data_IF_911833537043
#
_entry.id   IF_911833537043
#
_cell.length_a   1.000
_cell.length_b   1.000
_cell.length_c   1.000
_cell.angle_alpha   90.00
_cell.angle_beta   90.00
_cell.angle_gamma   90.00
#
_symmetry.space_group_name_H-M   'P 1'
#
loop_
_entity.id
_entity.type
_entity.pdbx_description
1 polymer ?
#
# COMPACT_ATOMS: atom_id res chain seq x y z
N UNK A 1 -38.02 16.25 54.31
CA UNK A 1 -36.55 16.37 53.82
C UNK A 1 -36.51 15.71 53.06
N UNK A 2 -36.79 15.89 51.14
CA UNK A 2 -36.56 15.48 50.09
C UNK A 2 -35.70 15.16 50.08
N UNK A 3 -35.06 13.03 50.08
CA UNK A 3 -34.11 12.83 49.54
C UNK A 3 -33.97 12.71 47.93
N UNK A 4 -33.25 14.02 47.29
CA UNK A 4 -33.07 13.82 46.20
C UNK A 4 -32.40 12.60 45.71
N UNK A 5 -33.07 11.40 44.98
CA UNK A 5 -32.25 10.62 44.60
C UNK A 5 -31.61 10.82 43.77
N UNK A 6 -29.91 10.17 44.01
CA UNK A 6 -29.01 10.23 42.57
C UNK A 6 -29.83 9.46 41.08
N UNK A 7 -29.35 10.25 40.26
CA UNK A 7 -29.81 10.54 38.86
C UNK A 7 -29.09 8.91 38.24
N UNK A 8 -29.69 8.47 37.46
CA UNK A 8 -29.38 6.96 37.02
C UNK A 8 -27.73 6.86 36.13
N UNK A 9 -26.78 6.51 36.26
CA UNK A 9 -25.94 6.12 35.46
C UNK A 9 -26.37 5.37 34.14
N UNK A 10 -27.86 4.94 33.92
CA UNK A 10 -28.02 4.89 32.28
C UNK A 10 -28.82 5.82 32.32
N UNK A 11 -29.13 6.87 32.97
CA UNK A 11 -29.60 8.19 31.97
C UNK A 11 -28.36 8.58 31.78
N UNK A 12 -26.98 8.69 32.36
CA UNK A 12 -26.04 9.24 31.84
C UNK A 12 -25.15 8.76 30.95
N UNK A 13 -25.31 7.19 30.69
CA UNK A 13 -25.07 6.35 29.54
C UNK A 13 -26.06 6.97 28.40
N UNK A 14 -27.19 7.39 28.58
CA UNK A 14 -28.04 7.70 27.47
C UNK A 14 -27.66 9.23 27.03
N UNK A 15 -26.99 9.80 27.70
CA UNK A 15 -26.38 11.10 27.23
C UNK A 15 -25.22 10.84 26.60
N UNK A 16 -24.39 10.04 26.89
CA UNK A 16 -23.53 9.82 26.73
C UNK A 16 -23.45 9.53 24.89
N UNK A 17 -23.80 8.35 24.49
CA UNK A 17 -24.83 7.80 23.50
C UNK A 17 -25.13 9.29 22.34
N UNK A 18 -25.98 10.15 22.91
CA UNK A 18 -26.97 11.12 22.25
C UNK A 18 -26.12 12.44 22.08
N UNK A 19 -25.16 12.75 22.99
CA UNK A 19 -23.95 13.81 22.62
C UNK A 19 -23.14 13.40 23.55
N UNK A 20 -21.86 13.34 23.15
CA UNK A 20 -20.81 12.51 23.65
C UNK A 20 -19.65 14.29 24.15
N UNK A 21 -19.59 15.21 23.63
CA UNK A 21 -19.38 16.59 24.21
C UNK A 21 -20.21 16.88 25.07
N UNK A 22 -21.52 16.56 25.51
CA UNK A 22 -22.24 17.38 26.42
C UNK A 22 -21.81 16.02 27.57
N UNK A 23 -22.31 15.55 27.60
CA UNK A 23 -21.55 14.03 28.66
C UNK A 23 -20.49 14.24 29.13
N UNK A 24 -18.99 14.41 28.14
CA UNK A 24 -17.84 15.03 28.50
C UNK A 24 -17.77 15.84 30.28
N UNK A 25 -18.01 16.97 29.50
CA UNK A 25 -18.32 18.25 29.89
C UNK A 25 -18.97 17.97 31.43
N UNK A 26 -20.22 17.07 31.44
CA UNK A 26 -20.74 16.55 32.71
C UNK A 26 -19.74 15.96 33.35
N UNK A 27 -19.45 15.03 32.95
CA UNK A 27 -18.61 13.93 33.49
C UNK A 27 -17.47 14.72 34.22
N UNK A 28 -16.82 15.66 34.11
CA UNK A 28 -15.47 16.08 34.24
C UNK A 28 -16.29 17.21 35.48
N UNK A 29 -17.08 17.57 35.62
CA UNK A 29 -17.76 18.64 36.33
C UNK A 29 -18.03 17.51 37.74
N UNK A 30 -18.22 19.10 38.51
CA UNK A 30 -18.11 18.99 40.14
C UNK A 30 -19.96 17.76 40.66
N UNK A 31 -20.60 18.71 39.65
CA UNK A 31 -22.15 17.99 39.49
C UNK A 31 -22.46 16.56 38.99
N UNK A 32 -21.42 15.86 38.31
CA UNK A 32 -21.30 14.76 37.80
C UNK A 32 -21.24 13.71 39.08
N UNK A 33 -20.27 13.99 40.26
CA UNK A 33 -20.39 13.84 41.34
C UNK A 33 -21.17 13.47 42.60
N UNK A 34 -22.30 15.12 42.50
CA UNK A 34 -23.08 15.04 43.41
C UNK A 34 -24.22 14.53 42.93
N UNK A 35 -24.88 14.89 41.44
CA UNK A 35 -25.75 13.96 40.91
C UNK A 35 -25.87 12.63 40.45
N UNK A 36 -24.79 12.29 40.00
CA UNK A 36 -25.01 10.88 39.46
C UNK A 36 -24.11 9.89 40.76
N UNK A 37 -22.97 9.82 41.05
CA UNK A 37 -22.10 9.72 42.46
C UNK A 37 -22.39 9.54 43.84
N UNK A 38 -23.27 10.35 43.96
CA UNK A 38 -23.66 10.73 45.46
C UNK A 38 -23.58 9.86 47.04
N UNK A 39 -24.39 8.78 45.97
CA UNK A 39 -25.01 7.42 46.88
C UNK A 39 -24.50 6.02 46.45
N UNK A 40 -23.35 6.01 45.26
CA UNK A 40 -22.58 4.72 44.58
C UNK A 40 -20.92 5.37 44.88
N UNK A 41 -20.71 4.62 46.28
CA UNK A 41 -19.50 4.47 46.73
C UNK A 41 -18.35 3.87 45.43
N UNK A 42 -18.78 2.62 45.36
CA UNK A 42 -17.67 1.50 44.74
C UNK A 42 -17.43 2.73 43.23
N UNK A 43 -18.40 3.27 42.42
CA UNK A 43 -18.39 3.96 41.37
C UNK A 43 -17.44 5.44 41.64
N UNK A 44 -17.82 6.29 43.08
CA UNK A 44 -17.18 7.30 43.38
C UNK A 44 -15.68 6.48 43.62
N UNK A 45 -15.32 5.77 44.14
CA UNK A 45 -13.79 5.25 43.87
C UNK A 45 -13.32 4.74 42.69
N UNK A 46 -13.95 4.09 42.16
CA UNK A 46 -13.31 3.71 40.65
C UNK A 46 -13.41 5.50 39.53
N UNK A 47 -13.99 6.01 39.70
CA UNK A 47 -13.76 7.66 39.27
C UNK A 47 -13.03 8.36 39.95
N UNK A 48 -12.62 8.30 40.78
CA UNK A 48 -11.34 8.86 41.03
C UNK A 48 -10.13 8.47 41.01
N UNK A 49 -10.13 7.43 40.90
CA UNK A 49 -8.85 6.27 40.09
C UNK A 49 -9.00 6.61 38.50
N UNK A 50 -9.77 6.34 38.04
CA UNK A 50 -9.32 7.18 36.56
C UNK A 50 -9.19 8.24 36.12
N UNK A 51 -9.63 9.15 37.03
CA UNK A 51 -9.00 10.59 36.82
C UNK A 51 -7.88 11.04 36.85
N UNK A 52 -7.04 10.03 37.68
CA UNK A 52 -5.81 10.22 37.68
C UNK A 52 -5.29 9.84 36.19
N UNK A 53 -5.89 9.25 35.26
CA UNK A 53 -5.35 9.07 33.75
C UNK A 53 -5.00 10.53 32.83
N UNK A 54 -4.51 10.25 32.06
CA UNK A 54 -4.02 11.00 31.03
C UNK A 54 -5.42 11.36 29.69
N UNK A 55 -5.86 10.50 29.61
CA UNK A 55 -6.50 10.91 28.03
C UNK A 55 -8.33 10.47 28.59
N UNK A 56 -8.66 11.61 28.54
CA UNK A 56 -9.91 11.59 29.00
C UNK A 56 -11.33 10.68 28.28
N UNK A 57 -10.52 10.75 27.14
CA UNK A 57 -11.76 9.90 26.21
C UNK A 57 -11.55 8.35 26.52
N UNK A 58 -10.44 7.51 27.12
CA UNK A 58 -10.20 6.53 27.65
C UNK A 58 -10.86 6.39 29.24
N UNK A 59 -10.72 7.81 29.72
CA UNK A 59 -11.46 7.72 31.54
C UNK A 59 -12.74 7.16 30.97
N UNK A 60 -13.64 8.47 30.46
CA UNK A 60 -14.86 8.32 30.25
C UNK A 60 -15.59 6.60 29.08
N UNK A 61 -14.60 6.65 28.73
CA UNK A 61 -14.57 4.92 28.59
C UNK A 61 -14.72 3.77 29.62
N UNK A 62 -13.47 3.78 30.32
CA UNK A 62 -13.68 2.38 31.07
C UNK A 62 -14.32 3.15 32.02
N UNK A 63 -14.92 4.20 32.67
CA UNK A 63 -15.73 4.08 33.53
C UNK A 63 -17.16 3.48 33.83
N UNK A 64 -17.45 4.02 32.22
CA UNK A 64 -18.43 3.14 31.57
C UNK A 64 -18.80 1.88 31.46
N UNK A 65 -16.90 1.17 31.54
CA UNK A 65 -17.21 -0.22 31.35
C UNK A 65 -16.91 -0.56 32.40
N UNK A 66 -16.31 -0.46 33.47
CA UNK A 66 -15.96 -0.86 34.81
C UNK A 66 -17.28 -0.85 35.78
N UNK A 67 -18.20 0.47 35.51
CA UNK A 67 -19.29 0.20 36.27
C UNK A 67 -20.66 -0.40 35.47
N UNK A 68 -20.26 -0.97 34.59
CA UNK A 68 -20.88 -2.22 33.98
C UNK A 68 -22.27 -1.70 32.89
N UNK A 69 -22.20 -0.40 32.41
CA UNK A 69 -22.88 0.71 31.75
C UNK A 69 -22.67 0.21 30.09
N UNK A 70 -22.06 -0.67 29.96
CA UNK A 70 -21.57 -1.12 28.34
C UNK A 70 -20.94 -2.30 28.47
N UNK A 71 -20.67 -2.63 27.31
CA UNK A 71 -19.60 -3.31 26.89
C UNK A 71 -18.14 -3.01 25.84
N UNK A 72 -17.29 -3.76 26.42
CA UNK A 72 -16.36 -2.96 25.31
C UNK A 72 -16.39 -2.99 23.83
N UNK A 73 -15.70 -2.28 22.98
CA UNK A 73 -16.31 -2.25 21.88
C UNK A 73 -15.19 -3.35 20.99
N UNK A 74 -15.55 -4.60 20.60
CA UNK A 74 -15.05 -5.51 19.80
C UNK A 74 -15.31 -5.32 18.47
N UNK A 75 -14.08 -5.68 17.39
CA UNK A 75 -14.08 -5.96 16.16
C UNK A 75 -13.96 -7.39 15.89
N UNK A 76 -14.75 -7.08 14.75
CA UNK A 76 -14.66 -8.40 13.78
C UNK A 76 -14.35 -8.49 12.61
N UNK A 77 -13.17 -9.15 11.81
CA UNK A 77 -13.08 -9.54 10.25
C UNK A 77 -13.73 -9.61 9.33
N UNK A 78 -14.66 -9.42 8.78
CA UNK A 78 -15.64 -9.68 7.72
C UNK A 78 -15.00 -11.14 6.77
N UNK A 79 -13.34 -10.88 6.81
CA UNK A 79 -12.99 -12.44 6.44
C UNK A 79 -11.37 -12.57 7.41
N UNK A 80 -11.22 -13.99 7.53
CA UNK A 80 -9.93 -13.67 8.24
C UNK A 80 -8.82 -14.10 7.06
N UNK A 81 -9.08 -14.74 6.21
CA UNK A 81 -7.94 -14.59 5.03
C UNK A 81 -9.00 -14.34 3.70
N UNK A 82 -7.62 -12.96 3.31
CA UNK A 82 -7.71 -12.03 1.91
C UNK A 82 -6.66 -12.92 1.23
N UNK A 83 -7.21 -12.75 -0.41
CA UNK A 83 -6.66 -13.20 -1.63
C UNK A 83 -5.81 -12.09 -2.25
N UNK A 84 -4.05 -11.81 -2.12
CA UNK A 84 -3.92 -11.06 -2.85
C UNK A 84 -3.25 -11.22 -4.05
N UNK A 85 -3.44 -10.64 -5.60
CA UNK A 85 -3.32 -11.18 -6.66
C UNK A 85 -2.48 -9.70 -7.36
N UNK A 86 -1.87 -10.40 -9.01
CA UNK A 86 -0.74 -9.27 -9.07
C UNK A 86 -1.83 -8.25 -9.35
N UNK A 87 -2.74 -7.77 -9.70
CA UNK A 87 -3.76 -6.54 -9.76
C UNK A 87 -3.23 -5.49 -8.36
N UNK A 88 -2.79 -6.08 -7.06
CA UNK A 88 -2.87 -5.48 -6.28
C UNK A 88 -1.80 -4.52 -6.38
N UNK A 89 -0.74 -4.69 -7.11
CA UNK A 89 0.32 -3.93 -7.29
C UNK A 89 -0.23 -2.30 -7.77
N UNK A 90 -1.38 -2.34 -8.34
CA UNK A 90 -2.08 -0.99 -9.33
C UNK A 90 -2.77 -0.29 -8.36
N UNK A 91 -4.07 -1.27 -7.77
CA UNK A 91 -4.83 -1.61 -7.30
C UNK A 91 -4.88 -1.56 -5.28
N UNK A 92 -5.46 -0.94 -4.17
CA UNK A 92 -4.87 -1.56 -2.90
C UNK A 92 -5.81 -2.58 -2.59
N UNK A 93 -5.49 -3.74 -1.90
CA UNK A 93 -6.49 -4.53 -1.42
C UNK A 93 -7.34 -3.96 -0.19
N UNK A 94 -8.64 -4.28 -0.36
CA UNK A 94 -9.38 -3.71 0.71
C UNK A 94 -9.65 -4.22 1.31
N UNK A 95 -9.25 -4.47 2.70
CA UNK A 95 -9.75 -5.21 4.20
C UNK A 95 -10.74 -4.77 5.12
N UNK A 96 -12.01 -5.34 4.90
CA UNK A 96 -13.15 -4.75 6.21
C UNK A 96 -13.13 -5.54 7.40
N UNK A 97 -13.35 -4.14 8.50
CA UNK A 97 -13.50 -4.82 9.91
C UNK A 97 -14.37 -4.39 10.09
N UNK A 98 -15.44 -4.79 10.97
CA UNK A 98 -16.63 -4.31 11.36
C UNK A 98 -16.49 -4.26 12.79
N UNK A 99 -16.83 -3.27 13.55
CA UNK A 99 -17.16 -2.80 15.08
C UNK A 99 -18.28 -3.50 15.72
N UNK A 100 -18.38 -4.18 16.07
CA UNK A 100 -19.53 -4.42 17.57
C UNK A 100 -19.75 -3.23 19.14
N UNK A 101 -20.43 -2.81 19.00
CA UNK A 101 -20.43 -1.69 20.48
C UNK A 101 -20.39 -0.52 20.16
N UNK A 102 -20.50 0.36 20.67
CA UNK A 102 -20.53 2.03 20.07
C UNK A 102 -19.48 2.28 21.76
N UNK A 103 -19.05 3.67 21.01
CA UNK A 103 -18.18 4.80 22.19
C UNK A 103 -17.15 5.00 21.65
N UNK A 104 -16.24 5.28 22.51
CA UNK A 104 -14.63 5.59 21.71
C UNK A 104 -13.73 4.10 21.58
N UNK A 105 -13.10 4.42 20.46
CA UNK A 105 -12.39 3.37 19.73
C UNK A 105 -11.10 3.67 19.08
N UNK A 106 -9.72 3.26 19.54
CA UNK A 106 -8.63 3.73 18.87
C UNK A 106 -7.98 2.54 18.85
N UNK A 107 -7.09 2.41 17.69
CA UNK A 107 -6.38 0.90 17.95
C UNK A 107 -5.30 1.54 16.72
N UNK A 108 -4.42 0.60 16.18
CA UNK A 108 -2.83 0.74 15.45
C UNK A 108 -3.59 -0.57 14.43
N UNK A 109 -2.91 -0.21 13.28
CA UNK A 109 -2.84 -1.72 11.98
C UNK A 109 -1.41 -1.54 11.90
N UNK A 110 -0.80 -2.88 12.08
CA UNK A 110 0.46 -3.28 11.61
C UNK A 110 0.56 -4.12 10.93
N UNK A 111 1.23 -4.37 9.61
CA UNK A 111 1.73 -5.59 8.88
C UNK A 111 3.06 -6.77 9.33
N UNK A 112 3.33 -7.39 9.24
CA UNK A 112 4.59 -7.87 9.26
C UNK A 112 5.73 -8.36 8.25
N UNK A 113 4.98 -7.94 7.27
CA UNK A 113 5.75 -6.76 6.40
C UNK A 113 6.58 -7.45 4.97
N UNK A 114 6.37 -8.62 4.93
CA UNK A 114 6.82 -9.00 3.40
C UNK A 114 6.38 -8.80 2.13
N UNK A 115 5.27 -8.23 1.63
CA UNK A 115 4.78 -7.26 0.67
C UNK A 115 3.70 -6.50 0.80
N UNK A 116 3.31 -6.52 1.78
CA UNK A 116 2.07 -5.24 2.44
C UNK A 116 2.59 -3.96 2.59
N UNK A 117 2.30 -2.83 2.16
CA UNK A 117 1.96 -1.40 2.37
C UNK A 117 0.38 -0.93 2.77
N UNK A 118 0.77 -0.50 4.37
CA UNK A 118 -0.74 0.29 4.38
C UNK A 118 -0.63 1.74 4.32
N UNK A 119 -1.75 1.99 4.29
CA UNK A 119 -2.08 3.35 3.61
C UNK A 119 -2.04 4.03 4.88
N UNK A 120 -2.53 3.49 6.18
CA UNK A 120 -2.56 4.06 7.44
C UNK A 120 -2.63 2.86 8.93
N UNK A 121 -1.58 3.79 9.70
CA UNK A 121 -1.06 2.45 10.81
C UNK A 121 -2.01 2.31 11.68
N UNK A 122 -3.13 3.67 11.83
CA UNK A 122 -3.93 4.37 13.24
C UNK A 122 -5.32 4.06 12.50
N UNK A 123 -6.00 4.18 13.27
CA UNK A 123 -7.25 4.51 13.39
C UNK A 123 -8.43 4.65 14.68
N UNK A 124 -9.64 5.39 14.18
CA UNK A 124 -10.39 5.43 15.18
C UNK A 124 -11.59 5.45 15.32
N UNK A 125 -12.73 5.70 15.99
CA UNK A 125 -14.24 5.70 15.98
C UNK A 125 -14.83 6.57 14.83
N UNK A 126 -14.32 7.07 14.39
CA UNK A 126 -15.23 7.90 13.18
C UNK A 126 -14.40 7.90 11.89
N UNK A 127 -13.21 6.70 11.66
CA UNK A 127 -12.99 6.03 10.27
C UNK A 127 -13.99 4.77 10.05
N UNK A 128 -14.86 4.72 10.78
CA UNK A 128 -15.63 3.76 10.75
C UNK A 128 -17.08 4.10 9.78
N UNK A 129 -17.36 3.86 8.57
CA UNK A 129 -18.71 4.18 8.30
C UNK A 129 -19.74 2.69 8.10
N UNK A 130 -20.96 3.13 8.34
CA UNK A 130 -21.85 2.55 8.52
C UNK A 130 -21.49 0.99 9.52
N UNK A 131 -20.69 1.06 10.56
CA UNK A 131 -19.76 0.15 11.92
C UNK A 131 -18.54 -0.75 10.98
N UNK A 132 -17.97 -0.23 9.75
CA UNK A 132 -16.89 -1.19 8.75
C UNK A 132 -16.21 0.04 8.81
N UNK A 133 -14.60 -0.40 8.92
CA UNK A 133 -13.71 0.13 8.59
C UNK A 133 -12.81 -0.31 7.69
N UNK A 134 -12.76 0.29 6.72
CA UNK A 134 -12.08 0.08 5.04
C UNK A 134 -10.52 0.13 5.43
N UNK A 135 -9.98 -1.06 5.75
CA UNK A 135 -8.37 -0.68 5.31
C UNK A 135 -7.59 -0.80 3.80
N UNK A 136 -6.84 -0.32 3.46
CA UNK A 136 -6.29 -0.26 2.38
C UNK A 136 -4.56 -0.41 2.51
N UNK A 137 -4.43 -1.72 1.79
CA UNK A 137 -3.13 -2.05 1.54
C UNK A 137 -2.39 -2.20 0.24
N UNK A 138 -1.71 -1.40 -0.22
CA UNK A 138 -0.92 -1.91 -1.45
C UNK A 138 0.17 -3.07 -1.69
N UNK A 139 0.45 -3.84 -2.77
CA UNK A 139 1.72 -4.54 -2.80
C UNK A 139 2.94 -3.53 -3.48
N UNK A 140 3.86 -3.99 -2.34
CA UNK A 140 5.17 -2.94 -2.91
C UNK A 140 6.12 -4.03 -4.06
N UNK A 141 5.81 -5.29 -3.96
CA UNK A 141 6.93 -6.32 -4.41
C UNK A 141 5.33 -7.56 -4.93
N UNK A 142 6.30 -8.37 -5.85
CA UNK A 142 5.40 -9.74 -6.12
C UNK A 142 6.19 -11.03 -5.40
N UNK A 143 5.38 -11.21 -4.43
CA UNK A 143 5.78 -12.24 -3.54
C UNK A 143 5.72 -13.63 -4.45
N UNK A 144 6.31 -14.60 -4.17
CA UNK A 144 6.09 -15.73 -4.18
C UNK A 144 4.20 -16.60 -4.25
N UNK A 145 3.90 -17.47 -4.83
CA UNK A 145 2.53 -18.13 -4.95
C UNK A 145 2.65 -18.55 -3.88
N UNK A 146 1.36 -17.98 -2.53
CA UNK A 146 1.71 -18.71 -1.52
C UNK A 146 2.08 -17.85 -0.20
N UNK A 147 2.69 -17.22 -0.70
CA UNK A 147 3.38 -16.29 0.71
C UNK A 147 2.30 -15.84 1.25
N UNK A 148 2.07 -15.41 2.80
CA UNK A 148 1.29 -15.43 3.72
C UNK A 148 2.08 -13.61 4.38
N UNK A 149 1.23 -12.78 4.45
CA UNK A 149 1.56 -11.44 5.44
C UNK A 149 0.48 -11.17 5.97
N UNK A 150 0.38 -11.12 7.22
CA UNK A 150 -0.05 -11.35 8.34
C UNK A 150 -0.62 -8.98 8.69
N UNK A 151 -1.81 -8.73 8.67
CA UNK A 151 -2.47 -7.62 9.18
C UNK A 151 -2.43 -7.64 10.86
N UNK A 152 -1.63 -7.13 11.72
CA UNK A 152 -2.36 -7.29 12.80
C UNK A 152 -2.71 -6.03 13.29
N UNK A 153 -4.21 -6.15 13.76
CA UNK A 153 -5.57 -4.84 14.16
C UNK A 153 -5.20 -5.39 15.95
N UNK A 154 -4.52 -4.04 17.04
CA UNK A 154 -4.89 -3.47 18.22
C UNK A 154 -5.73 -3.19 18.31
N UNK A 155 -6.72 -3.13 19.08
CA UNK A 155 -6.69 -1.91 20.46
C UNK A 155 -6.83 -2.28 22.07
N UNK A 156 -7.45 -1.37 22.87
CA UNK A 156 -6.55 -1.35 24.34
C UNK A 156 -7.74 -2.90 24.60
N UNK A 157 -8.61 -3.38 23.85
CA UNK A 157 -9.14 -5.06 24.50
C UNK A 157 -8.98 -6.02 23.85
N UNK A 158 -8.28 -5.62 22.53
CA UNK A 158 -8.38 -6.98 21.50
C UNK A 158 -7.28 -6.55 20.79
N UNK A 159 -6.65 -8.15 20.37
CA UNK A 159 -6.00 -7.93 19.22
C UNK A 159 -6.45 -9.27 18.17
N UNK A 160 -6.53 -8.85 16.89
CA UNK A 160 -7.18 -9.07 15.78
C UNK A 160 -5.84 -9.69 14.62
N UNK A 161 -6.17 -10.83 13.98
CA UNK A 161 -5.10 -11.20 12.83
C UNK A 161 -5.91 -11.78 11.69
N UNK A 162 -5.45 -10.81 11.02
CA UNK A 162 -5.91 -10.78 9.30
C UNK A 162 -4.53 -11.39 8.67
N UNK A 163 -5.19 -12.80 7.71
CA UNK A 163 -3.90 -13.44 6.70
C UNK A 163 -4.66 -12.60 5.26
N UNK A 164 -3.18 -12.28 4.95
CA UNK A 164 -3.11 -12.11 3.43
C UNK A 164 -2.57 -13.38 2.68
N UNK A 165 -2.65 -13.51 1.78
CA UNK A 165 -2.38 -14.63 0.98
C UNK A 165 -2.00 -14.48 -0.43
N UNK A 166 -1.29 -14.12 -0.86
CA UNK A 166 -0.68 -14.29 -2.36
C UNK A 166 -1.27 -15.60 -3.34
N UNK A 167 -2.14 -15.25 -4.03
CA UNK A 167 -2.39 -16.65 -5.25
C UNK A 167 -1.76 -15.77 -6.81
N UNK A 168 -0.83 -16.30 -6.79
CA UNK A 168 -0.11 -16.38 -8.57
C UNK A 168 -1.56 -16.88 -9.24
N UNK A 169 -1.78 -16.27 -10.38
CA UNK A 169 -2.86 -17.17 -11.52
C UNK A 169 -1.76 -16.40 -12.54
N UNK A 170 -1.03 -17.57 -13.23
CA UNK A 170 -0.08 -17.93 -14.53
C UNK A 170 -1.21 -16.69 -15.62
N UNK A 171 -2.26 -17.12 -15.55
CA UNK A 171 -3.02 -16.36 -16.79
C UNK A 171 -3.18 -14.55 -16.45
N UNK A 172 -2.96 -14.75 -15.43
CA UNK A 172 -3.33 -13.21 -14.97
C UNK A 172 -1.79 -12.18 -15.66
N UNK A 173 -0.57 -12.81 -14.94
CA UNK A 173 0.31 -12.45 -14.81
C UNK A 173 0.94 -11.90 -15.85
N UNK A 174 0.84 -13.12 -17.11
CA UNK A 174 0.92 -13.11 -18.43
C UNK A 174 0.56 -11.34 -18.89
N UNK A 175 -1.23 -11.62 -18.52
CA UNK A 175 -1.65 -10.30 -19.14
C UNK A 175 -1.28 -9.01 -18.44
N UNK A 176 -0.99 -9.21 -17.13
CA UNK A 176 -0.58 -8.09 -16.48
C UNK A 176 1.06 -7.47 -17.09
N UNK A 177 1.76 -8.29 -17.62
CA UNK A 177 3.32 -8.48 -18.14
C UNK A 177 2.74 -7.71 -19.63
N UNK A 178 1.97 -7.86 -20.10
CA UNK A 178 1.57 -7.23 -21.43
C UNK A 178 1.08 -5.76 -21.44
N UNK A 179 0.22 -5.67 -20.27
CA UNK A 179 -0.39 -4.49 -19.87
C UNK A 179 0.82 -3.40 -19.67
N UNK A 180 1.72 -3.73 -18.46
CA UNK A 180 2.75 -3.03 -18.25
C UNK A 180 3.63 -2.92 -19.66
N UNK A 181 3.98 -3.59 -21.08
CA UNK A 181 4.56 -3.56 -21.87
C UNK A 181 3.73 -2.67 -22.62
N UNK A 182 2.57 -2.43 -22.76
CA UNK A 182 1.92 -1.64 -23.56
C UNK A 182 1.56 0.00 -22.75
N UNK A 183 1.99 0.16 -21.99
CA UNK A 183 1.87 0.84 -20.64
C UNK A 183 3.33 2.15 -21.19
N UNK A 184 4.50 1.46 -21.36
CA UNK A 184 5.49 1.45 -21.42
C UNK A 184 5.35 2.19 -23.26
N UNK A 185 5.24 1.31 -23.90
CA UNK A 185 5.00 1.74 -25.56
C UNK A 185 4.13 3.05 -26.04
N UNK A 186 3.09 3.21 -25.05
CA UNK A 186 2.50 4.36 -24.58
C UNK A 186 3.27 5.62 -24.62
N UNK A 187 3.71 5.86 -23.37
CA UNK A 187 4.65 6.74 -22.68
C UNK A 187 5.82 6.90 -23.24
N UNK A 188 6.34 5.99 -24.48
CA UNK A 188 7.31 6.47 -25.12
C UNK A 188 6.68 7.23 -26.29
N UNK A 189 5.56 6.82 -26.95
CA UNK A 189 4.90 7.17 -28.45
C UNK A 189 4.46 9.04 -27.50
N UNK A 190 3.89 8.65 -25.94
CA UNK A 190 3.53 10.45 -26.07
C UNK A 190 5.04 11.50 -25.84
N UNK A 191 5.74 10.83 -25.08
CA UNK A 191 7.48 11.30 -25.48
C UNK A 191 7.74 11.37 -26.69
N UNK A 192 7.69 10.84 -27.59
CA UNK A 192 8.23 11.15 -28.94
C UNK A 192 6.99 12.02 -29.46
N UNK A 193 6.20 12.33 -29.04
CA UNK A 193 4.98 13.14 -29.73
C UNK A 193 5.04 14.68 -29.05
N UNK A 194 5.81 14.65 -27.79
CA UNK A 194 5.78 16.18 -27.19
C UNK A 194 4.56 16.09 -26.18
N UNK A 195 3.94 15.22 -26.01
CA UNK A 195 3.00 15.30 -24.74
C UNK A 195 3.76 14.96 -23.52
N UNK A 196 4.61 14.39 -23.48
CA UNK A 196 5.33 14.30 -21.74
C UNK A 196 7.01 15.02 -22.16
N UNK A 197 7.10 15.54 -20.97
CA UNK A 197 8.95 15.50 -21.27
C UNK A 197 10.08 14.33 -20.66
N UNK A 198 10.84 14.32 -20.73
CA UNK A 198 11.88 13.39 -20.47
C UNK A 198 11.93 12.87 -18.99
N UNK A 199 12.12 13.72 -18.20
CA UNK A 199 11.94 13.53 -16.95
C UNK A 199 10.70 12.76 -16.18
N UNK A 200 9.52 13.76 -17.14
CA UNK A 200 8.09 12.73 -16.79
C UNK A 200 8.20 11.04 -17.50
N UNK A 201 8.83 10.80 -19.02
CA UNK A 201 9.33 9.81 -18.87
C UNK A 201 9.97 8.55 -18.13
N UNK A 202 10.89 9.75 -17.47
CA UNK A 202 11.71 8.29 -16.45
C UNK A 202 11.16 8.65 -15.45
N UNK A 203 10.63 9.17 -14.96
CA UNK A 203 9.73 8.90 -13.50
C UNK A 203 8.63 7.92 -13.85
N UNK A 204 8.04 8.11 -14.60
CA UNK A 204 6.45 7.08 -14.96
C UNK A 204 7.35 5.89 -15.42
N UNK A 205 8.30 5.71 -16.46
CA UNK A 205 8.76 4.54 -17.30
C UNK A 205 9.15 3.54 -16.09
N UNK A 206 10.32 4.61 -15.47
CA UNK A 206 10.85 3.30 -14.25
C UNK A 206 9.87 2.91 -12.71
N UNK A 207 8.70 3.67 -13.11
CA UNK A 207 7.40 2.91 -12.08
C UNK A 207 6.66 2.12 -12.12
N UNK A 208 6.60 2.19 -13.87
CA UNK A 208 6.26 0.79 -14.76
C UNK A 208 6.91 -0.16 -14.87
N UNK A 209 8.42 -0.17 -14.88
CA UNK A 209 9.62 -0.99 -14.68
C UNK A 209 9.51 -1.58 -13.62
N UNK A 210 9.87 -1.06 -12.14
CA UNK A 210 10.29 -1.46 -11.07
C UNK A 210 8.82 -2.37 -10.84
N UNK A 211 7.67 -2.33 -11.05
CA UNK A 211 6.55 -3.47 -10.95
C UNK A 211 6.21 -4.04 -11.79
N UNK A 212 7.46 -4.45 -12.99
CA UNK A 212 7.40 -5.68 -13.95
C UNK A 212 7.49 -7.10 -13.08
N UNK A 213 7.07 -7.69 -13.55
CA UNK A 213 7.22 -9.37 -12.99
C UNK A 213 8.26 -9.92 -12.65
N UNK A 214 8.99 -10.48 -11.60
CA UNK A 214 9.99 -10.99 -11.31
C UNK A 214 10.43 -12.27 -12.81
N UNK A 215 11.60 -12.05 -13.88
CA UNK A 215 11.36 -12.87 -14.92
C UNK A 215 13.03 -12.81 -15.68
N UNK A 216 13.80 -14.01 -14.59
CA UNK A 216 15.76 -13.95 -14.72
C UNK A 216 15.44 -13.99 -16.19
N UNK A 217 14.83 -14.31 -17.39
CA UNK A 217 15.41 -13.72 -18.62
C UNK A 217 15.05 -12.82 -18.89
N UNK A 218 13.70 -12.28 -18.60
CA UNK A 218 13.29 -10.68 -19.37
C UNK A 218 13.61 -9.44 -18.09
N UNK A 219 14.71 -9.99 -16.66
CA UNK A 219 15.20 -9.27 -15.87
C UNK A 219 16.29 -7.96 -16.75
N UNK A 220 16.91 -8.82 -17.41
CA UNK A 220 17.72 -8.32 -18.03
C UNK A 220 17.51 -6.83 -19.45
N UNK A 221 16.33 -7.17 -19.48
CA UNK A 221 15.54 -5.90 -20.73
C UNK A 221 15.38 -5.00 -20.05
N UNK A 222 14.57 -5.25 -18.82
CA UNK A 222 14.15 -4.53 -17.96
C UNK A 222 14.64 -3.28 -17.39
N UNK A 223 16.32 -3.95 -16.93
CA UNK A 223 18.04 -3.40 -16.39
C UNK A 223 17.62 -2.54 -17.41
N UNK A 224 18.08 -2.89 -19.02
CA UNK A 224 17.98 -2.21 -20.14
C UNK A 224 17.34 -0.93 -20.39
N UNK A 225 16.26 -1.28 -20.21
CA UNK A 225 15.02 -0.19 -20.52
C UNK A 225 15.53 1.19 -19.39
N UNK A 226 15.64 0.34 -17.95
CA UNK A 226 15.99 1.34 -17.28
C UNK A 226 17.11 2.31 -17.55
N UNK A 227 18.34 1.80 -17.85
CA UNK A 227 19.96 2.49 -18.39
C UNK A 227 19.19 3.59 -19.50
N UNK A 228 18.44 3.17 -20.48
CA UNK A 228 17.90 4.12 -21.67
C UNK A 228 17.26 5.37 -21.19
N UNK A 229 16.52 5.22 -20.10
CA UNK A 229 15.47 6.04 -19.44
C UNK A 229 16.78 7.05 -18.56
N UNK A 230 17.66 6.40 -18.36
CA UNK A 230 18.39 6.92 -17.11
C UNK A 230 19.65 8.15 -18.33
N UNK A 231 19.70 7.48 -19.64
CA UNK A 231 20.90 8.08 -20.90
C UNK A 231 19.77 9.25 -20.94
N UNK A 232 18.41 9.30 -21.61
CA UNK A 232 17.66 10.15 -22.23
C UNK A 232 17.47 11.15 -20.92
N UNK A 233 17.03 11.39 -19.60
CA UNK A 233 17.10 12.29 -18.76
C UNK A 233 18.87 12.54 -18.53
N UNK A 234 19.60 11.98 -18.70
CA UNK A 234 21.37 12.51 -18.39
C UNK A 234 21.35 12.61 -16.76
N UNK A 235 20.98 11.33 -16.11
CA UNK A 235 20.81 10.56 -14.95
C UNK A 235 22.25 9.84 -14.87
N UNK A 236 23.07 9.56 -13.88
CA UNK A 236 23.83 8.54 -13.20
C UNK A 236 25.17 9.00 -13.90
N UNK A 237 26.00 7.87 -13.29
CA UNK A 237 27.25 7.64 -13.72
C UNK A 237 27.10 6.68 -15.35
N UNK A 238 26.93 6.65 -16.69
CA UNK A 238 26.20 6.46 -17.15
C UNK A 238 27.66 5.59 -18.38
N UNK A 239 28.82 5.96 -18.46
CA UNK A 239 29.52 4.90 -19.24
C UNK A 239 30.14 3.74 -18.43
N UNK A 240 29.85 3.60 -16.97
CA UNK A 240 30.12 2.34 -16.15
C UNK A 240 29.40 1.29 -16.49
N UNK A 241 28.17 1.91 -16.73
CA UNK A 241 26.88 0.89 -17.26
C UNK A 241 26.41 0.59 -18.27
N UNK A 242 27.14 1.08 -19.14
CA UNK A 242 26.76 0.56 -20.75
C UNK A 242 27.67 -0.63 -21.09
N UNK A 243 27.00 -1.95 -21.23
CA UNK A 243 28.26 -2.80 -21.57
C UNK A 243 28.92 -2.67 -22.65
N UNK A 244 30.29 -3.10 -22.68
CA UNK A 244 31.07 -2.77 -23.74
C UNK A 244 30.85 -3.96 -24.63
N UNK A 245 30.29 -5.18 -24.73
CA UNK A 245 30.89 -6.43 -25.08
C UNK A 245 29.16 -6.86 -25.16
N UNK A 246 28.13 -6.42 -26.31
CA UNK A 246 27.03 -6.76 -26.19
C UNK A 246 27.43 -8.51 -26.44
N UNK A 247 27.68 -9.17 -27.25
CA UNK A 247 27.57 -10.35 -26.88
C UNK A 247 27.69 -11.74 -26.01
N UNK A 248 28.32 -11.09 -24.61
CA UNK A 248 28.04 -11.61 -23.55
C UNK A 248 26.47 -11.55 -22.84
N UNK A 249 25.58 -11.00 -23.63
CA UNK A 249 23.97 -11.09 -23.13
C UNK A 249 23.41 -12.40 -23.92
N UNK A 250 23.10 -12.99 -22.89
CA UNK A 250 22.44 -14.43 -23.69
C UNK A 250 20.77 -14.11 -24.48
N UNK A 251 20.43 -12.95 -24.96
CA UNK A 251 19.39 -12.86 -25.50
C UNK A 251 19.72 -11.89 -26.49
N UNK A 252 19.41 -12.59 -27.79
CA UNK A 252 19.68 -11.84 -29.16
C UNK A 252 18.97 -10.34 -28.81
N UNK A 253 17.89 -10.05 -28.35
CA UNK A 253 17.28 -8.81 -28.40
C UNK A 253 17.65 -7.58 -27.31
N UNK A 254 18.83 -8.25 -26.01
CA UNK A 254 19.40 -7.79 -25.28
C UNK A 254 20.77 -7.43 -26.08
N UNK A 255 21.41 -8.17 -26.83
CA UNK A 255 22.38 -8.31 -27.43
C UNK A 255 21.98 -6.34 -28.49
N UNK A 256 21.28 -6.90 -29.24
CA UNK A 256 20.44 -5.65 -30.27
C UNK A 256 20.44 -4.44 -29.14
N UNK A 257 19.99 -4.50 -28.00
CA UNK A 257 19.79 -3.28 -27.21
C UNK A 257 20.84 -2.63 -26.59
N UNK A 258 21.85 -3.31 -26.34
CA UNK A 258 23.14 -3.07 -26.05
C UNK A 258 23.90 -2.10 -26.99
N UNK A 259 23.78 -2.85 -27.94
CA UNK A 259 24.72 -1.99 -29.67
C UNK A 259 23.59 -1.01 -29.56
N UNK A 260 22.17 -0.86 -29.88
CA UNK A 260 21.65 0.40 -29.75
C UNK A 260 21.97 1.38 -28.39
N UNK A 261 22.16 1.20 -27.13
CA UNK A 261 22.12 1.87 -26.33
C UNK A 261 23.67 2.44 -26.26
N UNK A 262 24.96 1.86 -26.68
CA UNK A 262 26.35 2.17 -26.94
C UNK A 262 26.27 3.42 -28.21
N UNK A 263 25.52 3.16 -29.50
CA UNK A 263 25.60 4.38 -30.26
C UNK A 263 24.53 5.29 -29.95
N UNK A 264 23.66 5.27 -29.21
CA UNK A 264 22.24 6.50 -28.60
C UNK A 264 23.28 7.16 -27.41
N UNK A 265 24.29 6.53 -26.84
CA UNK A 265 25.32 7.81 -25.61
C UNK A 265 26.11 7.79 -26.49
N UNK A 266 27.07 7.40 -27.49
CA UNK A 266 28.02 7.88 -28.20
C UNK A 266 27.94 9.12 -28.75
N UNK A 267 26.89 8.88 -29.79
CA UNK A 267 26.51 9.27 -30.76
C UNK A 267 27.35 9.92 -32.18
N UNK A 268 28.78 8.81 -32.02
CA UNK A 268 30.10 9.30 -32.80
C UNK A 268 29.29 8.36 -34.34
N UNK A 269 30.01 9.09 -35.33
CA UNK A 269 29.33 8.22 -36.44
C UNK A 269 29.83 6.71 -36.90
N UNK A 270 31.25 6.45 -36.20
CA UNK A 270 31.75 5.19 -36.24
C UNK A 270 30.56 4.20 -35.25
N UNK A 271 30.39 4.20 -34.23
CA UNK A 271 29.82 3.68 -33.19
C UNK A 271 28.23 3.75 -33.66
N UNK A 272 27.76 4.48 -34.42
CA UNK A 272 26.55 3.87 -35.01
C UNK A 272 26.43 3.38 -35.93
N UNK A 273 27.40 3.47 -36.80
CA UNK A 273 27.73 2.33 -37.92
C UNK A 273 27.65 0.97 -37.85
N UNK A 274 28.70 1.22 -37.06
CA UNK A 274 28.77 -0.46 -36.31
C UNK A 274 27.87 -1.09 -35.77
N UNK A 275 27.44 -0.16 -34.64
CA UNK A 275 26.03 -0.72 -33.88
C UNK A 275 24.47 -1.21 -35.00
N UNK A 276 24.05 -0.41 -36.33
CA UNK A 276 23.39 -0.61 -36.65
C UNK A 276 23.59 -1.91 -37.55
N UNK A 277 24.82 -2.03 -38.13
CA UNK A 277 25.46 -3.64 -38.82
C UNK A 277 25.72 -4.25 -38.01
N UNK A 278 25.99 -4.59 -36.83
CA UNK A 278 25.77 -5.44 -35.90
C UNK A 278 24.00 -5.64 -35.04
N UNK A 279 23.12 -4.73 -35.53
CA UNK A 279 21.87 -5.16 -34.91
C UNK A 279 21.21 -5.88 -36.37
N UNK A 280 21.64 -5.55 -37.77
CA UNK A 280 21.00 -5.87 -38.77
C UNK A 280 21.51 -7.73 -38.98
N UNK A 281 23.10 -8.09 -38.70
CA UNK A 281 23.44 -9.40 -38.39
C UNK A 281 22.32 -9.71 -37.38
N UNK A 282 22.10 -9.47 -36.16
CA UNK A 282 21.01 -10.20 -35.05
C UNK A 282 19.86 -10.69 -35.98
N UNK A 283 19.48 -9.41 -36.31
CA UNK A 283 17.94 -9.72 -37.09
C UNK A 283 18.01 -10.45 -38.39
N UNK A 284 19.15 -10.81 -39.19
CA UNK A 284 19.22 -11.74 -40.35
C UNK A 284 19.65 -13.16 -39.55
N UNK A 285 19.93 -13.06 -38.09
CA UNK A 285 19.97 -14.81 -37.69
C UNK A 285 18.83 -14.95 -36.95
N UNK A 286 17.94 -14.00 -36.70
CA UNK A 286 17.19 -14.40 -35.62
C UNK A 286 16.03 -15.58 -36.92
N UNK A 287 15.23 -16.32 -35.98
CA UNK A 287 14.06 -16.61 -36.83
C UNK A 287 12.45 -16.50 -36.02
N UNK A 288 12.58 -15.99 -34.44
CA UNK A 288 11.38 -15.58 -34.07
C UNK A 288 11.09 -14.13 -34.64
N UNK A 289 9.97 -14.04 -35.00
CA UNK A 289 9.07 -12.94 -35.94
C UNK A 289 9.12 -11.55 -34.88
N UNK A 290 8.58 -12.20 -33.71
CA UNK A 290 8.44 -11.07 -32.61
C UNK A 290 9.45 -10.25 -32.48
N UNK A 291 10.25 -11.41 -31.90
CA UNK A 291 11.88 -10.65 -31.81
C UNK A 291 12.95 -9.74 -33.00
N UNK A 292 12.44 -10.43 -33.99
CA UNK A 292 12.83 -9.60 -35.53
C UNK A 292 12.01 -8.17 -35.41
N UNK A 293 10.88 -8.00 -34.81
CA UNK A 293 10.37 -6.89 -34.88
C UNK A 293 10.39 -5.78 -33.99
N UNK A 294 11.22 -6.12 -32.80
CA UNK A 294 11.91 -5.38 -31.69
C UNK A 294 13.32 -5.23 -32.33
N UNK A 295 13.80 -5.90 -33.06
CA UNK A 295 15.23 -5.42 -33.65
C UNK A 295 15.16 -5.20 -34.87
N UNK A 296 14.34 -4.79 -35.81
CA UNK A 296 14.14 -3.73 -36.80
C UNK A 296 13.84 -2.34 -36.34
N UNK A 297 13.11 -2.31 -34.83
CA UNK A 297 12.91 -1.01 -34.40
C UNK A 297 13.99 -0.33 -33.79
N UNK A 298 14.96 -0.98 -33.17
CA UNK A 298 15.99 -0.89 -32.96
C UNK A 298 17.38 -0.16 -34.33
N UNK A 299 16.90 -1.09 -35.12
CA UNK A 299 17.48 -0.70 -36.30
C UNK A 299 17.54 0.39 -36.77
N UNK A 300 16.32 1.44 -37.15
CA UNK A 300 15.69 2.34 -37.55
C UNK A 300 15.92 3.43 -36.54
#
# INVERSE_FOLDING_TARGET
QNKIMSESLENFTNIVKEDIKEAKTLFFSEAFKEEYLKDRREEKELYHQLLLGRNRNQILEEFLLSSGQKKPVLLSAAKTIYQATIMNLDEPLEIKVKREGWGYLVGRIKSDGTFLSLHKNTFQAEDFEDGTLTIYADMKTIPKDGDIDHLIIQTVYQTLQIEVVYKEQKSERKKEEEFRQKKLIELYVDFCTGRITTSQLYERGNMVLDKMPDDPVKNRIYDLMKLHLSILEGKGDLEEKIPEDASKEPLLIAQGYVWYLQAFYDKEEETIIRSRDEIKELYDQCEDGKIKGYLFWLYM
#
